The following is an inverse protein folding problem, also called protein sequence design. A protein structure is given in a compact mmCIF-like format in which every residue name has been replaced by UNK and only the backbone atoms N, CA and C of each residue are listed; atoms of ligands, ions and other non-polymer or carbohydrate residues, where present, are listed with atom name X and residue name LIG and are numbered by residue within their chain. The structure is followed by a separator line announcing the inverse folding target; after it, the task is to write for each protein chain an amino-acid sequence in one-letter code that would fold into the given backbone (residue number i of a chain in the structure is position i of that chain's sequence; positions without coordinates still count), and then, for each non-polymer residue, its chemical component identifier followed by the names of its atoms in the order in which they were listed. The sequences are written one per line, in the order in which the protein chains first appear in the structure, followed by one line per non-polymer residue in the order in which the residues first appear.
data_IF_364834986827
#
_entry.id   IF_364834986827
#
_cell.length_a   1.000
_cell.length_b   1.000
_cell.length_c   1.000
_cell.angle_alpha   90.00
_cell.angle_beta   90.00
_cell.angle_gamma   90.00
#
_symmetry.space_group_name_H-M   'P 1'
#
loop_
_entity.id
_entity.type
_entity.pdbx_description
1 polymer ?
#
# COMPACT_ATOMS: atom_id res chain seq x y z
N UNK A 1 -12.36 -25.70 -9.35
CA UNK A 1 -12.32 -25.57 -7.93
C UNK A 1 -12.29 -24.21 -7.76
N UNK A 2 -12.48 -23.21 -7.16
CA UNK A 2 -12.43 -21.95 -6.97
C UNK A 2 -12.09 -21.60 -5.24
N UNK A 3 -11.04 -20.75 -5.40
CA UNK A 3 -11.18 -20.16 -3.93
C UNK A 3 -10.77 -18.65 -4.29
N UNK A 4 -12.32 -18.35 -3.44
CA UNK A 4 -12.47 -17.00 -3.92
C UNK A 4 -11.87 -16.00 -2.52
N UNK A 5 -11.57 -14.77 -2.80
CA UNK A 5 -10.62 -13.87 -1.50
C UNK A 5 -11.47 -12.31 -1.93
N UNK A 6 -11.29 -11.73 -0.49
CA UNK A 6 -11.78 -10.77 -0.86
C UNK A 6 -10.39 -9.62 -0.81
N UNK A 7 -10.48 -8.49 -2.29
CA UNK A 7 -9.07 -8.64 -2.65
C UNK A 7 -8.34 -8.82 -3.78
N UNK A 8 -7.18 -9.40 -3.37
CA UNK A 8 -6.10 -10.12 -4.10
C UNK A 8 -5.46 -10.90 -3.89
N UNK A 9 -5.46 -12.46 -4.19
CA UNK A 9 -5.38 -13.28 -3.14
C UNK A 9 -3.99 -13.32 -2.86
N UNK A 10 -2.63 -12.80 -3.64
CA UNK A 10 -1.46 -12.89 -3.11
C UNK A 10 -1.24 -11.80 -1.90
N UNK A 11 -2.02 -11.00 -1.55
CA UNK A 11 -1.88 -9.90 -0.69
C UNK A 11 -2.52 -9.97 0.74
N UNK A 12 -2.05 -10.80 1.57
CA UNK A 12 -2.01 -11.24 3.14
C UNK A 12 -3.38 -12.05 2.88
N UNK A 13 -3.58 -12.95 1.69
CA UNK A 13 -4.75 -13.82 1.72
C UNK A 13 -4.39 -15.10 1.40
N UNK A 14 -5.68 -16.03 0.77
CA UNK A 14 -5.42 -17.34 0.79
C UNK A 14 -4.10 -17.92 -0.16
N UNK A 15 -4.20 -17.13 -1.07
CA UNK A 15 -3.02 -17.69 -2.39
C UNK A 15 -1.87 -18.12 -1.62
N UNK A 16 -0.76 -17.46 -0.69
CA UNK A 16 0.48 -18.31 -0.29
C UNK A 16 -0.42 -19.60 0.69
N UNK A 17 -1.15 -19.54 1.06
CA UNK A 17 -1.11 -20.93 2.02
C UNK A 17 -1.60 -22.20 0.29
N UNK A 18 -2.07 -21.78 -0.81
CA UNK A 18 -2.14 -22.71 -1.20
C UNK A 18 -0.50 -23.11 -1.77
N UNK A 19 0.27 -22.57 -2.22
CA UNK A 19 0.97 -22.61 -2.23
C UNK A 19 2.13 -23.35 -1.25
N UNK A 20 2.19 -22.93 -0.36
CA UNK A 20 2.66 -23.64 0.65
C UNK A 20 1.67 -25.13 1.11
N UNK A 21 0.99 -25.26 0.78
CA UNK A 21 0.52 -26.58 0.96
C UNK A 21 0.97 -27.53 -0.02
N UNK A 22 1.14 -26.98 -1.09
CA UNK A 22 1.80 -27.45 -2.49
C UNK A 22 3.68 -28.04 -1.94
N UNK A 23 3.69 -27.04 -1.94
CA UNK A 23 5.51 -27.44 -1.47
C UNK A 23 5.78 -28.28 0.09
N UNK A 24 4.64 -29.01 0.79
CA UNK A 24 5.01 -29.73 1.51
C UNK A 24 4.46 -31.18 1.15
N UNK A 25 5.55 -32.29 1.70
CA UNK A 25 4.81 -33.38 1.49
C UNK A 25 3.88 -34.01 2.57
N UNK A 26 2.90 -35.23 1.93
CA UNK A 26 1.61 -35.69 2.12
C UNK A 26 1.94 -35.91 3.60
N UNK A 27 3.39 -36.35 4.36
CA UNK A 27 3.38 -37.20 5.54
C UNK A 27 3.64 -35.64 6.34
N UNK A 28 3.36 -34.33 6.02
CA UNK A 28 3.90 -33.08 6.42
C UNK A 28 2.94 -32.37 6.60
N UNK A 29 1.46 -32.96 6.41
CA UNK A 29 -0.23 -32.21 6.25
C UNK A 29 0.12 -30.98 4.94
N UNK A 30 0.68 -31.33 4.08
CA UNK A 30 0.46 -31.07 2.25
C UNK A 30 -0.34 -32.02 1.66
N UNK A 31 -0.29 -31.46 0.62
CA UNK A 31 -1.24 -32.26 -0.44
C UNK A 31 -0.45 -33.55 -1.18
N UNK A 32 -1.83 -34.49 -1.35
CA UNK A 32 -1.43 -35.81 -2.38
C UNK A 32 -0.56 -35.63 -3.50
N UNK A 33 -0.25 -36.56 -4.36
CA UNK A 33 0.67 -36.36 -5.27
C UNK A 33 -0.22 -36.23 -6.41
N UNK A 34 -1.36 -36.44 -6.43
CA UNK A 34 -2.26 -36.06 -7.37
C UNK A 34 -2.99 -34.41 -7.43
N UNK A 35 -3.34 -33.99 -6.40
CA UNK A 35 -3.45 -32.96 -6.11
C UNK A 35 -1.95 -32.13 -6.35
N UNK A 36 -0.85 -32.20 -6.06
CA UNK A 36 0.24 -31.60 -7.16
C UNK A 36 0.42 -31.49 -8.72
N UNK A 37 -0.17 -31.97 -9.24
CA UNK A 37 -0.49 -32.14 -10.45
C UNK A 37 -1.82 -31.38 -11.71
N UNK A 38 -2.43 -30.62 -10.00
CA UNK A 38 -3.26 -29.60 -10.30
C UNK A 38 -3.02 -28.17 -10.78
N UNK A 39 -3.30 -27.80 -11.80
CA UNK A 39 -2.83 -26.48 -12.50
C UNK A 39 -3.18 -25.43 -11.56
N UNK A 40 -2.53 -24.11 -10.98
CA UNK A 40 -3.14 -23.46 -9.84
C UNK A 40 -2.49 -22.50 -10.52
N UNK A 41 -3.80 -21.36 -10.82
CA UNK A 41 -3.79 -19.87 -11.65
C UNK A 41 -4.38 -19.18 -10.57
N UNK A 42 -3.32 -18.33 -10.21
CA UNK A 42 -4.29 -17.00 -9.57
C UNK A 42 -4.55 -15.70 -10.64
N UNK A 43 -5.84 -15.73 -10.25
CA UNK A 43 -6.20 -14.28 -11.18
C UNK A 43 -5.77 -12.84 -9.66
N UNK A 44 -5.39 -11.80 -10.69
CA UNK A 44 -4.84 -10.62 -9.90
C UNK A 44 -6.45 -9.98 -9.58
N UNK A 45 -6.19 -8.93 -7.94
CA UNK A 45 -7.42 -8.38 -7.40
C UNK A 45 -7.06 -7.39 -6.95
N UNK A 46 -7.65 -6.39 -6.95
CA UNK A 46 -7.77 -4.59 -6.20
C UNK A 46 -7.80 -5.13 -4.36
N UNK A 47 -6.29 -5.34 -4.50
CA UNK A 47 -6.33 -5.12 -2.64
C UNK A 47 -6.70 -3.89 -2.35
N UNK A 48 -7.04 -3.57 -0.87
CA UNK A 48 -7.42 -2.65 0.02
C UNK A 48 -6.24 -1.09 0.22
N UNK A 49 -5.06 -1.48 -0.14
CA UNK A 49 -4.20 -0.49 -0.24
C UNK A 49 -4.69 0.14 -1.42
N UNK A 50 -4.54 -0.54 -2.77
CA UNK A 50 -4.96 0.47 -3.83
C UNK A 50 -6.22 0.98 -3.77
N UNK A 51 -7.62 0.48 -3.28
CA UNK A 51 -8.70 0.77 -2.96
C UNK A 51 -8.41 2.26 -2.11
N UNK A 52 -8.09 1.97 -1.05
CA UNK A 52 -7.50 3.34 -0.20
C UNK A 52 -7.38 4.26 -1.20
N UNK A 53 -5.67 4.40 -1.63
CA UNK A 53 -5.79 4.79 -2.44
C UNK A 53 -6.03 5.80 -3.51
N UNK A 54 -6.91 4.95 -3.98
CA UNK A 54 -7.95 5.59 -5.59
C UNK A 54 -9.14 6.74 -4.91
N UNK A 55 -9.40 6.07 -3.57
CA UNK A 55 -10.29 7.18 -2.64
C UNK A 55 -10.30 8.61 -2.17
N UNK A 56 -8.64 8.40 -1.72
CA UNK A 56 -7.45 9.41 -1.12
C UNK A 56 -6.74 10.29 -2.13
N UNK A 57 -6.53 9.97 -2.83
CA UNK A 57 -5.91 10.88 -4.25
C UNK A 57 -4.72 9.92 -4.99
N UNK A 58 -3.91 10.31 -4.18
CA UNK A 58 -2.38 9.35 -5.31
C UNK A 58 -1.43 9.16 -4.41
N UNK A 59 -1.64 9.02 -3.15
CA UNK A 59 -0.65 8.52 -1.96
C UNK A 59 0.52 7.60 -2.48
N UNK A 60 -0.24 6.55 -3.08
CA UNK A 60 0.97 5.74 -3.45
C UNK A 60 1.79 6.15 -4.84
N UNK A 61 2.03 7.67 -5.18
CA UNK A 61 2.46 8.36 -6.07
C UNK A 61 3.85 7.96 -6.06
N UNK A 62 4.69 7.69 -5.08
CA UNK A 62 6.28 7.16 -4.59
C UNK A 62 6.79 6.13 -4.26
N UNK A 63 7.85 5.62 -3.85
CA UNK A 63 7.64 4.16 -3.24
C UNK A 63 7.05 4.00 -2.05
N UNK A 64 6.55 2.59 -1.98
CA UNK A 64 5.72 2.75 -1.34
C UNK A 64 5.89 1.12 -0.69
N UNK A 65 5.63 0.26 1.07
CA UNK A 65 5.61 -1.03 1.41
C UNK A 65 4.30 -1.25 2.22
N UNK A 66 4.18 -2.14 2.21
CA UNK A 66 2.88 -3.00 2.88
C UNK A 66 3.55 -3.72 3.96
N UNK A 67 2.62 -3.46 5.61
CA UNK A 67 3.12 -4.21 6.96
C UNK A 67 1.78 -4.92 7.00
N UNK A 68 2.06 -6.09 7.62
CA UNK A 68 0.68 -6.66 8.44
C UNK A 68 1.06 -6.73 9.82
N UNK A 69 0.19 -6.05 10.86
CA UNK A 69 0.54 -5.67 12.02
C UNK A 69 0.35 -6.75 13.16
N UNK A 70 -0.11 -8.32 12.30
CA UNK A 70 -0.44 -9.46 12.99
C UNK A 70 0.49 -10.36 13.28
N UNK A 71 0.78 -10.54 14.75
CA UNK A 71 1.53 -11.28 15.25
C UNK A 71 1.05 -12.54 15.36
N UNK A 72 0.49 -13.09 14.93
CA UNK A 72 0.08 -14.52 14.51
C UNK A 72 1.11 -15.55 14.12
N UNK A 73 1.46 -15.18 12.93
CA UNK A 73 2.43 -16.10 12.31
C UNK A 73 3.68 -15.35 12.27
N UNK A 74 4.03 -13.91 12.65
CA UNK A 74 5.41 -12.95 12.34
C UNK A 74 5.50 -12.81 13.71
N UNK A 75 7.01 -13.19 14.45
CA UNK A 75 6.96 -12.41 15.59
C UNK A 75 6.90 -10.61 15.95
N UNK A 76 6.68 -10.09 16.57
CA UNK A 76 6.99 -8.66 16.54
C UNK A 76 8.18 -7.87 16.35
N UNK A 77 9.22 -8.48 16.84
CA UNK A 77 10.51 -7.67 16.89
C UNK A 77 10.74 -8.04 14.89
N UNK A 78 10.60 -8.61 14.84
CA UNK A 78 10.81 -8.69 13.29
C UNK A 78 9.56 -7.74 12.57
N UNK A 79 8.05 -7.19 12.78
CA UNK A 79 7.41 -6.34 12.43
C UNK A 79 8.00 -5.24 12.87
N UNK A 80 8.55 -4.78 13.96
CA UNK A 80 9.12 -3.79 14.40
C UNK A 80 10.52 -3.37 12.96
N UNK A 81 11.51 -3.88 13.27
CA UNK A 81 12.56 -4.00 12.47
C UNK A 81 12.04 -4.00 10.28
N UNK A 82 10.46 -4.00 10.34
CA UNK A 82 10.24 -3.92 9.49
C UNK A 82 9.58 -2.46 9.17
N UNK A 83 8.96 -1.87 10.26
CA UNK A 83 8.81 -0.37 10.50
C UNK A 83 9.50 0.59 10.46
N UNK A 84 10.68 -0.36 11.32
CA UNK A 84 12.22 0.92 11.45
C UNK A 84 12.72 0.81 10.03
N UNK A 85 13.18 -0.01 9.35
CA UNK A 85 13.28 -0.07 7.55
C UNK A 85 12.04 1.18 6.91
N UNK A 86 11.48 0.37 6.38
CA UNK A 86 10.32 1.50 6.23
C UNK A 86 10.51 2.66 6.48
N UNK A 87 10.41 3.40 7.66
CA UNK A 87 10.81 4.70 8.46
C UNK A 87 12.12 5.01 7.91
N UNK A 88 13.47 4.41 8.23
CA UNK A 88 14.58 5.08 7.68
C UNK A 88 14.12 5.22 6.19
N UNK A 89 13.92 4.37 5.00
CA UNK A 89 14.10 4.33 3.59
C UNK A 89 12.27 5.49 3.21
N UNK A 90 12.12 6.25 3.88
CA UNK A 90 11.06 7.06 3.80
C UNK A 90 9.78 6.53 2.60
N UNK A 91 9.28 5.26 3.11
CA UNK A 91 8.09 4.42 1.93
C UNK A 91 7.11 4.88 2.79
N UNK A 92 6.27 5.15 1.34
CA UNK A 92 4.58 5.06 1.73
C UNK A 92 4.48 3.66 2.33
N UNK A 93 3.58 3.89 3.70
CA UNK A 93 3.36 2.61 4.21
C UNK A 93 1.83 1.93 4.30
N UNK A 94 1.52 1.06 4.17
CA UNK A 94 0.56 0.50 4.04
C UNK A 94 0.49 -0.45 5.37
N UNK A 95 -0.47 -0.37 6.43
CA UNK A 95 -0.92 -1.42 7.41
C UNK A 95 -2.12 -2.29 7.38
N UNK A 96 -1.68 -3.47 7.13
CA UNK A 96 -3.06 -4.18 7.24
C UNK A 96 -2.68 -4.68 8.60
N UNK A 97 -3.97 -5.67 8.58
CA UNK A 97 -4.38 -6.20 10.27
C UNK A 97 -4.38 -4.80 11.47
N UNK A 98 -4.12 -3.74 11.66
CA UNK A 98 -3.38 -2.54 12.09
C UNK A 98 -4.16 -2.91 13.42
N UNK A 99 -5.20 -3.46 14.17
CA UNK A 99 -6.03 -3.79 15.44
C UNK A 99 -6.81 -4.77 15.28
N UNK A 100 -6.74 -5.42 16.53
CA UNK A 100 -7.59 -7.09 16.47
C UNK A 100 -8.48 -6.25 17.85
N UNK A 101 -9.51 -6.98 18.42
CA UNK A 101 -10.44 -7.27 19.52
C UNK A 101 -9.85 -7.07 21.11
N UNK A 102 -8.29 -7.63 20.49
CA UNK A 102 -7.44 -8.30 21.58
C UNK A 102 -6.18 -7.30 21.25
N UNK A 103 -5.65 -6.62 20.37
CA UNK A 103 -4.42 -5.84 19.78
C UNK A 103 -4.59 -5.03 19.84
N UNK A 104 -4.00 -4.13 20.40
CA UNK A 104 -4.69 -2.03 19.63
C UNK A 104 -2.85 -1.70 19.45
N UNK A 105 -2.09 -2.70 20.69
CA UNK A 105 -0.54 -2.10 20.86
C UNK A 105 -0.16 -1.81 19.97
N UNK A 106 -0.38 -2.92 18.74
CA UNK A 106 1.07 -2.86 17.42
C UNK A 106 0.76 -1.60 16.96
N UNK A 107 -0.24 -0.72 16.61
CA UNK A 107 -0.50 0.44 15.76
C UNK A 107 -0.22 1.63 16.35
N UNK A 108 -0.23 1.41 17.60
CA UNK A 108 -0.16 2.22 18.86
C UNK A 108 1.91 2.88 18.82
N UNK A 109 2.99 1.36 18.70
CA UNK A 109 4.26 0.78 18.34
C UNK A 109 4.46 1.31 17.29
N UNK A 110 3.58 1.49 16.40
CA UNK A 110 4.22 1.75 14.99
C UNK A 110 4.20 2.93 14.61
N UNK A 111 3.29 3.85 14.99
CA UNK A 111 3.54 5.19 15.27
C UNK A 111 4.20 5.74 15.66
N UNK A 112 4.63 5.29 17.38
CA UNK A 112 5.65 5.80 17.66
C UNK A 112 7.37 5.70 17.48
N UNK A 113 7.54 4.10 16.57
CA UNK A 113 8.52 4.14 15.74
C UNK A 113 8.55 5.22 14.37
N UNK A 114 7.69 5.29 14.11
CA UNK A 114 7.56 6.31 12.63
C UNK A 114 7.62 7.81 12.95
N UNK A 115 7.42 8.23 14.50
CA UNK A 115 7.63 9.53 14.41
C UNK A 115 9.05 9.94 15.09
N UNK A 116 10.19 8.55 15.09
CA UNK A 116 11.40 9.05 15.03
C UNK A 116 11.68 9.34 13.54
N UNK A 117 11.29 9.19 12.51
CA UNK A 117 11.65 8.95 11.49
C UNK A 117 10.75 10.37 10.34
N UNK A 118 9.82 10.63 10.76
CA UNK A 118 9.29 11.42 10.27
C UNK A 118 8.28 12.53 10.97
N UNK A 119 8.02 13.84 10.41
CA UNK A 119 7.33 15.07 11.02
C UNK A 119 6.10 14.50 11.76
N UNK A 120 5.47 15.15 13.01
CA UNK A 120 3.56 14.96 13.08
C UNK A 120 2.92 14.87 12.40
N UNK A 121 3.49 15.94 11.30
CA UNK A 121 2.10 16.40 10.60
C UNK A 121 1.78 15.83 9.71
N UNK A 122 2.76 14.45 9.58
CA UNK A 122 3.14 13.44 7.82
C UNK A 122 1.74 13.17 7.35
N UNK A 123 0.79 13.02 6.68
CA UNK A 123 -0.44 12.73 6.35
C UNK A 123 -1.06 11.34 6.43
N UNK A 124 -1.48 10.73 7.04
CA UNK A 124 -2.32 9.20 7.40
C UNK A 124 -3.92 9.02 7.17
N UNK A 125 -3.98 8.47 5.99
CA UNK A 125 -5.32 7.59 5.34
C UNK A 125 -6.06 6.31 6.22
N UNK A 126 -6.95 6.96 7.14
CA UNK A 126 -7.78 5.66 7.78
C UNK A 126 -8.88 5.62 6.47
N UNK A 127 -8.92 4.02 5.91
CA UNK A 127 -9.64 3.71 5.11
C UNK A 127 -10.50 2.35 5.38
N UNK A 128 -11.90 3.27 6.29
CA UNK A 128 -12.43 2.07 6.45
C UNK A 128 -13.24 1.03 5.54
N UNK A 129 -14.00 -0.11 5.72
CA UNK A 129 -14.72 -0.90 5.02
C UNK A 129 -15.30 -0.39 3.86
N UNK A 130 -13.95 -0.39 2.57
CA UNK A 130 -14.07 -0.16 1.66
C UNK A 130 -14.88 -0.78 0.18
N UNK A 131 -15.40 -0.20 -0.68
CA UNK A 131 -16.48 -0.65 -1.27
C UNK A 131 -17.81 -1.71 -0.47
N UNK A 132 -17.96 -1.22 0.52
CA UNK A 132 -18.96 -1.70 1.56
C UNK A 132 -20.31 -0.50 1.79
N UNK A 133 -21.27 -0.15 2.16
CA UNK A 133 -22.18 0.63 2.49
C UNK A 133 -21.69 1.64 3.20
N UNK A 134 -20.49 1.08 4.48
CA UNK A 134 -20.33 2.24 5.81
C UNK A 134 -18.90 2.11 4.99
N UNK A 135 -18.56 2.58 3.86
CA UNK A 135 -16.88 2.51 3.56
C UNK A 135 -17.11 4.03 3.75
N UNK A 136 -15.78 4.42 4.77
CA UNK A 136 -15.41 6.18 5.16
C UNK A 136 -13.98 6.10 4.88
N UNK A 137 -13.65 6.90 4.45
CA UNK A 137 -11.98 7.93 4.34
C UNK A 137 -12.06 9.12 5.28
N UNK A 138 -11.38 9.01 6.28
CA UNK A 138 -10.72 9.77 6.96
C UNK A 138 -9.41 10.07 6.88
N UNK A 139 -8.76 11.51 6.92
CA UNK A 139 -7.35 12.30 7.03
C UNK A 139 -6.85 12.36 8.78
N UNK A 140 -6.15 12.28 8.81
CA UNK A 140 -4.75 12.64 9.76
C UNK A 140 -3.49 13.28 10.02
N UNK A 141 -3.21 13.27 10.83
CA UNK A 141 -1.75 13.50 11.03
C UNK A 141 -1.13 12.45 12.32
N UNK A 142 -0.07 12.33 11.65
CA UNK A 142 0.79 11.08 12.30
C UNK A 142 0.95 11.57 13.91
N UNK A 143 0.84 12.37 14.37
CA UNK A 143 1.21 12.87 15.79
C UNK A 143 -0.50 12.84 15.98
N UNK A 144 -1.50 13.24 15.32
CA UNK A 144 -2.59 13.42 15.93
C UNK A 144 -3.66 11.77 15.76
N UNK A 145 -2.94 10.74 15.03
CA UNK A 145 -3.70 9.02 14.70
C UNK A 145 -4.08 8.89 16.49
N UNK A 146 -5.85 9.07 16.43
CA UNK A 146 -5.96 8.17 17.54
C UNK A 146 -5.91 6.75 17.39
N UNK A 147 -5.78 5.59 17.99
CA UNK A 147 -5.56 4.10 18.07
C UNK A 147 -7.12 3.81 17.79
N UNK A 148 -7.86 4.22 18.70
CA UNK A 148 -9.49 4.08 19.19
C UNK A 148 -10.31 4.25 17.91
N UNK A 149 -10.05 4.95 16.80
CA UNK A 149 -10.50 5.19 16.04
C UNK A 149 -10.23 4.20 14.76
N UNK A 150 -9.43 2.89 14.92
CA UNK A 150 -8.91 2.18 14.37
C UNK A 150 -9.94 0.91 14.49
N UNK A 151 -10.32 0.16 13.68
CA UNK A 151 -10.59 -1.12 13.38
C UNK A 151 -10.38 -2.36 12.83
N UNK A 152 -10.89 -3.74 12.81
CA UNK A 152 -10.55 -4.38 11.84
C UNK A 152 -10.81 -4.20 10.51
N UNK A 153 -11.76 -3.79 9.71
CA UNK A 153 -12.11 -3.70 8.38
C UNK A 153 -10.98 -2.01 8.00
N UNK A 154 -10.14 -1.41 8.69
CA UNK A 154 -9.31 -0.28 8.28
C UNK A 154 -7.99 -1.05 7.79
N UNK A 155 -8.02 -0.25 6.87
CA UNK A 155 -6.35 -0.15 6.42
C UNK A 155 -5.71 1.19 6.72
N UNK A 156 -4.59 1.02 7.48
CA UNK A 156 -4.13 2.39 7.39
C UNK A 156 -2.78 2.67 6.86
N UNK A 157 -3.52 4.00 6.07
CA UNK A 157 -1.25 3.98 5.24
C UNK A 157 -0.98 5.88 5.80
N UNK A 158 0.00 5.35 5.97
CA UNK A 158 1.29 6.84 6.55
C UNK A 158 2.02 6.90 5.43
N UNK A 159 1.81 7.99 4.93
CA UNK A 159 2.62 9.31 4.20
C UNK A 159 4.04 9.06 4.48
N UNK A 160 4.68 9.39 3.04
CA UNK A 160 6.57 9.26 3.31
C UNK A 160 6.33 10.86 3.95
N UNK A 161 7.57 11.38 4.10
CA UNK A 161 7.90 12.82 4.65
C UNK A 161 7.54 13.86 3.34
N UNK A 162 7.50 13.64 2.41
CA UNK A 162 7.23 14.54 1.35
C UNK A 162 5.78 14.32 0.87
N UNK A 163 5.14 13.52 1.57
CA UNK A 163 3.56 13.27 1.59
C UNK A 163 3.10 14.36 1.55
N UNK A 164 1.84 15.10 0.60
CA UNK A 164 1.00 16.34 0.81
C UNK A 164 -0.56 15.92 1.08
N UNK A 165 -1.58 17.03 1.75
CA UNK A 165 -2.38 16.94 2.15
C UNK A 165 -2.94 18.35 0.90
N UNK A 166 -4.26 17.82 0.21
CA UNK A 166 -4.35 19.19 -0.24
C UNK A 166 -6.16 19.02 -0.61
N UNK A 167 -6.60 20.48 -0.32
CA UNK A 167 -7.96 20.64 -0.60
C UNK A 167 -8.68 21.31 -2.15
N UNK A 168 -9.24 20.28 -2.61
CA UNK A 168 -9.90 20.42 -3.73
C UNK A 168 -11.19 20.10 -3.92
N UNK A 169 -12.21 20.56 -5.44
CA UNK A 169 -13.33 20.50 -5.39
C UNK A 169 -14.04 19.39 -4.40
N UNK A 170 -13.78 18.21 -4.92
CA UNK A 170 -14.18 17.16 -4.38
C UNK A 170 -13.59 16.95 -2.76
N UNK A 171 -13.27 17.25 -2.22
CA UNK A 171 -12.92 17.28 -0.64
C UNK A 171 -11.52 17.40 -0.20
N UNK A 172 -10.81 16.28 0.09
CA UNK A 172 -9.28 16.82 0.92
C UNK A 172 -9.08 15.61 -0.19
N UNK A 173 -7.02 15.22 -0.85
CA UNK A 173 -6.64 14.50 -1.14
C UNK A 173 -5.62 14.63 -0.39
N UNK A 174 -4.51 13.27 -0.63
CA UNK A 174 -3.08 12.96 -0.11
C UNK A 174 -2.39 12.44 -1.11
N UNK A 175 -1.69 13.01 -1.45
CA UNK A 175 -0.39 12.49 -2.72
C UNK A 175 0.81 12.37 -2.31
N UNK A 176 1.56 11.64 -2.79
CA UNK A 176 3.37 11.71 -2.28
C UNK A 176 3.66 11.92 -3.77
N UNK A 177 4.58 13.14 -4.14
CA UNK A 177 5.14 13.85 -5.09
C UNK A 177 6.73 12.61 -5.76
N UNK A 178 6.05 12.65 -7.35
CA UNK A 178 7.64 12.25 -7.73
C UNK A 178 8.36 12.71 -8.43
N UNK A 179 8.52 14.32 -8.54
CA UNK A 179 9.32 15.68 -8.32
C UNK A 179 8.86 15.79 -10.08
N UNK A 180 7.65 15.49 -10.66
CA UNK A 180 7.44 15.90 -12.01
C UNK A 180 7.48 17.78 -12.21
N UNK A 181 7.13 18.54 -10.45
CA UNK A 181 7.08 19.89 -10.46
C UNK A 181 8.42 20.57 -10.79
N UNK A 182 9.85 19.84 -10.75
CA UNK A 182 11.04 20.41 -10.88
C UNK A 182 10.75 20.73 -13.01
N UNK A 183 10.34 19.70 -13.10
CA UNK A 183 9.96 19.69 -14.98
C UNK A 183 8.97 20.74 -15.19
N UNK A 184 8.10 21.31 -14.56
CA UNK A 184 7.15 22.20 -14.92
C UNK A 184 7.83 23.64 -14.55
N UNK A 185 8.52 23.95 -13.69
CA UNK A 185 8.89 25.31 -13.17
C UNK A 185 10.63 25.17 -13.92
N UNK A 186 10.76 24.52 -15.13
CA UNK A 186 11.98 24.60 -16.58
C UNK A 186 11.50 25.46 -17.42
N UNK A 187 11.27 26.16 -17.95
CA UNK A 187 11.52 27.35 -19.09
C UNK A 187 11.11 25.57 -20.11
N UNK A 188 10.06 25.42 -20.91
CA UNK A 188 9.62 24.82 -21.82
C UNK A 188 11.03 25.01 -23.17
N UNK A 189 11.69 24.19 -22.90
CA UNK A 189 12.63 23.97 -24.09
C UNK A 189 11.59 23.89 -25.25
N UNK A 190 11.44 25.06 -26.27
CA UNK A 190 10.68 25.22 -27.66
C UNK A 190 11.42 23.73 -28.09
N UNK A 191 10.24 23.07 -28.42
CA UNK A 191 10.42 21.88 -29.24
C UNK A 191 10.73 23.36 -30.72
N UNK A 192 12.34 23.01 -31.39
CA UNK A 192 12.35 23.58 -32.81
C UNK A 192 12.16 22.32 -33.36
N UNK A 193 11.34 22.43 -34.30
CA UNK A 193 10.94 21.57 -35.13
C UNK A 193 11.86 21.47 -36.41
N UNK A 194 12.68 20.91 -36.27
CA UNK A 194 13.68 20.53 -37.84
C UNK A 194 12.77 20.21 -38.71
N UNK A 195 12.14 20.74 -39.71
CA UNK A 195 11.83 20.76 -40.76
C UNK A 195 12.60 19.75 -41.30
N UNK A 196 13.05 18.91 -41.83
CA UNK A 196 13.60 18.11 -42.74
C UNK A 196 13.53 18.41 -44.13
N UNK A 197 14.02 19.53 -45.04
CA UNK A 197 13.85 20.07 -46.26
C UNK A 197 14.26 19.00 -46.79
N UNK A 198 14.03 17.94 -47.29
CA UNK A 198 14.35 16.81 -48.37
C UNK A 198 14.32 17.70 -49.51
N UNK A 199 15.48 18.08 -49.84
CA UNK A 199 16.23 18.82 -51.43
C UNK A 199 16.37 17.02 -52.45
N UNK A 200 15.20 16.91 -53.04
CA UNK A 200 15.28 16.49 -54.31
C UNK A 200 15.82 16.40 -55.05
N UNK A 201 16.99 16.00 -55.83
CA UNK A 201 18.03 16.07 -56.41
C UNK A 201 17.08 15.57 -58.01
N UNK A 202 16.95 16.07 -58.90
CA UNK A 202 16.43 15.43 -59.92
C UNK A 202 18.00 14.71 -60.82
N UNK A 203 17.40 13.55 -60.93
CA UNK A 203 18.42 13.01 -62.56
C UNK A 203 17.29 12.03 -63.30
#
# INVERSE_FOLDING_TARGET
MAIICSGDAGIYAMGALVYELLARDEAEAGVSQAARRVEVMTAPGVSALQAAAARSGAILGHDFCTISLSDLLTPWDQIEQRIEAAGLGDFVIAFYNPVSRRRRVGMAKAKAILLNHRPADTPVVLATSLGRPEEEIRHRNLGDLDIDEIDMMTVVMVGASTSRRIAHAGGEAVFTPRGYAKHLDSPAQSAEHQSDTNEETPL
#
